data_IF_820235850418
#
_entry.id   IF_820235850418
#
_cell.length_a   1.000
_cell.length_b   1.000
_cell.length_c   1.000
_cell.angle_alpha   90.00
_cell.angle_beta   90.00
_cell.angle_gamma   90.00
#
_symmetry.space_group_name_H-M   'P 1'
#
loop_
_entity.id
_entity.type
_entity.pdbx_description
1 polymer ?
#
# COMPACT_ATOMS: atom_id res chain seq x y z
N UNK A 1 19.00 -44.62 9.72
CA UNK A 1 17.57 -44.50 9.85
C UNK A 1 17.58 -43.02 11.30
N UNK A 2 17.26 -42.23 10.71
CA UNK A 2 16.06 -41.85 9.73
C UNK A 2 16.60 -40.03 9.23
N UNK A 3 16.45 -40.12 7.96
CA UNK A 3 17.09 -38.19 7.77
C UNK A 3 15.73 -37.78 8.08
N UNK A 4 16.32 -36.18 8.41
CA UNK A 4 14.95 -34.92 8.65
C UNK A 4 14.82 -34.59 7.38
N UNK A 5 14.13 -35.35 6.50
CA UNK A 5 13.87 -34.03 5.22
C UNK A 5 13.46 -33.19 5.51
N UNK A 6 14.20 -31.42 5.77
CA UNK A 6 13.66 -30.23 5.63
C UNK A 6 12.85 -29.91 4.33
N UNK A 7 11.72 -30.27 4.62
CA UNK A 7 10.73 -29.99 3.42
C UNK A 7 10.58 -28.52 3.35
N UNK A 8 11.59 -27.82 2.22
CA UNK A 8 11.57 -26.32 1.96
C UNK A 8 9.87 -26.90 0.74
N UNK A 9 9.27 -25.95 1.64
CA UNK A 9 7.95 -25.54 0.65
C UNK A 9 8.20 -24.44 0.14
N UNK A 10 7.89 -24.61 -0.91
CA UNK A 10 8.14 -23.49 -2.63
C UNK A 10 7.82 -22.15 -1.93
N UNK A 11 8.53 -21.31 -2.49
CA UNK A 11 8.87 -19.98 -2.28
C UNK A 11 7.55 -19.24 -3.04
N UNK A 12 6.43 -19.52 -2.20
CA UNK A 12 5.59 -18.31 -2.57
C UNK A 12 6.10 -16.83 -1.61
N UNK A 13 6.61 -16.04 -2.25
CA UNK A 13 7.27 -14.53 -1.87
C UNK A 13 5.61 -14.08 -1.36
N UNK A 14 5.66 -14.13 0.23
CA UNK A 14 5.11 -14.06 1.01
C UNK A 14 5.37 -12.73 0.89
N UNK A 15 4.26 -11.67 0.05
CA UNK A 15 4.69 -10.33 -0.85
C UNK A 15 4.00 -9.66 0.79
N UNK A 16 4.60 -8.99 2.11
CA UNK A 16 3.99 -8.41 2.87
C UNK A 16 3.14 -7.26 2.58
N UNK A 17 1.78 -7.31 3.40
CA UNK A 17 0.68 -6.34 3.00
C UNK A 17 1.53 -5.03 2.30
N UNK A 18 0.46 -4.33 1.61
CA UNK A 18 0.95 -3.22 1.03
C UNK A 18 1.36 -1.79 1.79
N UNK A 19 0.09 -1.97 2.89
CA UNK A 19 -0.16 -0.74 3.64
C UNK A 19 0.78 -1.14 5.09
N UNK A 20 1.71 -2.18 5.15
CA UNK A 20 1.60 -2.74 6.29
C UNK A 20 2.68 -1.40 6.80
N UNK A 21 2.26 -0.93 8.51
CA UNK A 21 2.41 0.20 9.32
C UNK A 21 2.11 1.55 9.34
N UNK A 22 1.12 1.56 7.92
CA UNK A 22 0.76 2.68 7.48
C UNK A 22 -0.60 3.26 7.40
N UNK A 23 -1.55 1.85 8.17
CA UNK A 23 -3.04 1.68 8.69
C UNK A 23 -3.33 1.86 9.60
N UNK A 24 -4.05 3.31 9.81
CA UNK A 24 -4.29 3.88 11.10
C UNK A 24 -5.83 3.65 11.26
N UNK A 25 -6.72 3.79 13.40
CA UNK A 25 -8.01 3.80 13.02
C UNK A 25 -7.65 5.06 14.22
N UNK A 26 -9.31 5.00 14.30
CA UNK A 26 -9.32 6.42 16.33
C UNK A 26 -9.00 5.31 16.95
N UNK A 27 -8.58 3.72 17.27
CA UNK A 27 -7.90 3.27 18.08
C UNK A 27 -6.26 3.09 18.05
N UNK A 28 -5.78 3.77 17.29
CA UNK A 28 -4.67 3.43 17.09
C UNK A 28 -4.37 2.56 15.59
N UNK A 29 -3.31 2.24 15.90
CA UNK A 29 -2.60 1.54 14.73
C UNK A 29 -3.34 0.18 14.32
N UNK A 30 -3.20 -0.27 13.09
CA UNK A 30 -3.50 -1.50 12.40
C UNK A 30 -2.26 -2.32 12.44
N UNK A 31 -2.10 -3.45 12.61
CA UNK A 31 -0.95 -4.88 12.06
C UNK A 31 -1.74 -5.64 11.04
N UNK A 32 -0.52 -5.72 9.93
CA UNK A 32 -0.92 -6.94 9.26
C UNK A 32 -0.66 -8.24 10.49
N UNK A 33 -2.47 -9.17 9.52
CA UNK A 33 -2.30 -10.49 10.06
C UNK A 33 -2.31 -11.75 8.59
N UNK A 34 -2.33 -12.42 9.12
CA UNK A 34 -2.84 -13.37 8.02
C UNK A 34 -3.05 -14.93 8.75
N UNK A 35 -3.92 -15.51 8.51
CA UNK A 35 -4.59 -16.59 9.02
C UNK A 35 -3.51 -17.93 8.33
N UNK A 36 -3.48 -19.13 9.04
CA UNK A 36 -3.21 -20.08 8.41
C UNK A 36 -3.65 -20.77 7.24
N UNK A 37 -3.58 -21.49 6.90
CA UNK A 37 -3.45 -22.00 5.38
C UNK A 37 -4.66 -22.96 5.96
N UNK A 38 -6.13 -23.01 5.55
CA UNK A 38 -6.94 -24.60 5.67
C UNK A 38 -7.44 -24.28 4.46
N UNK A 39 -7.81 -25.56 4.05
CA UNK A 39 -8.54 -26.29 2.38
C UNK A 39 -7.60 -25.65 1.27
N UNK A 40 -6.52 -24.92 1.52
CA UNK A 40 -5.77 -23.83 0.05
C UNK A 40 -5.91 -22.61 0.41
N UNK A 41 -6.86 -22.31 1.50
CA UNK A 41 -6.77 -20.76 1.20
C UNK A 41 -6.23 -20.51 2.75
N UNK A 42 -6.04 -18.76 2.66
CA UNK A 42 -5.71 -18.16 3.96
C UNK A 42 -5.86 -17.05 3.36
N UNK A 43 -6.45 -15.93 4.77
CA UNK A 43 -7.26 -14.81 4.76
C UNK A 43 -6.48 -13.78 5.18
N UNK A 44 -6.00 -12.43 4.70
CA UNK A 44 -5.30 -11.39 4.95
C UNK A 44 -6.09 -10.24 5.59
N UNK A 45 -5.30 -9.69 6.34
CA UNK A 45 -6.40 -8.50 7.48
C UNK A 45 -5.55 -7.48 7.93
N UNK A 46 -6.49 -6.19 7.62
CA UNK A 46 -5.49 -5.97 8.76
C UNK A 46 -6.55 -5.73 9.99
N UNK A 47 -5.40 -5.61 11.32
CA UNK A 47 -6.21 -5.95 12.47
C UNK A 47 -5.53 -4.94 13.83
N UNK A 48 -6.55 -4.06 14.42
CA UNK A 48 -6.72 -2.73 15.35
C UNK A 48 -5.31 -3.69 16.16
N UNK A 49 -4.12 -2.91 16.74
CA UNK A 49 -3.48 -3.49 17.49
C UNK A 49 -3.73 -3.68 19.06
N UNK A 50 -4.79 -3.51 19.51
CA UNK A 50 -5.90 -3.43 20.61
C UNK A 50 -6.30 -4.99 20.57
N UNK A 51 -7.46 -5.03 19.54
CA UNK A 51 -7.40 -6.34 19.68
C UNK A 51 -6.53 -7.52 19.82
N UNK A 52 -5.39 -7.36 18.94
CA UNK A 52 -4.29 -8.23 19.15
C UNK A 52 -3.57 -8.43 20.90
N UNK A 53 -3.62 -7.24 21.28
CA UNK A 53 -2.92 -7.27 22.55
C UNK A 53 -3.61 -7.44 23.60
N UNK A 54 -4.94 -6.97 23.76
CA UNK A 54 -5.89 -7.10 24.60
C UNK A 54 -7.15 -7.95 24.21
N UNK A 55 -7.33 -9.18 23.10
CA UNK A 55 -8.47 -9.52 22.83
C UNK A 55 -9.39 -8.40 21.96
N UNK A 56 -10.64 -9.40 21.25
CA UNK A 56 -11.37 -8.72 20.23
C UNK A 56 -12.40 -7.55 21.48
N UNK A 57 -12.60 -7.57 22.39
CA UNK A 57 -13.26 -6.43 23.44
C UNK A 57 -12.51 -5.25 23.59
N UNK A 58 -11.29 -5.60 23.01
CA UNK A 58 -10.34 -3.84 23.13
C UNK A 58 -10.35 -2.88 22.73
N UNK A 59 -11.10 -2.96 21.47
CA UNK A 59 -11.31 -2.09 20.03
C UNK A 59 -13.24 -2.40 19.63
N UNK A 60 -13.87 -1.15 19.62
CA UNK A 60 -15.20 -1.50 18.69
C UNK A 60 -14.46 -1.51 17.23
N UNK A 61 -13.46 -1.32 16.56
CA UNK A 61 -13.14 -0.96 15.12
C UNK A 61 -12.77 -2.41 14.45
N UNK A 62 -13.47 -2.96 13.43
CA UNK A 62 -13.73 -3.96 12.67
C UNK A 62 -11.95 -4.61 12.10
N UNK A 63 -12.00 -5.75 12.19
CA UNK A 63 -10.98 -6.25 11.17
C UNK A 63 -11.10 -6.10 9.98
N UNK A 64 -9.92 -5.59 8.78
CA UNK A 64 -10.37 -5.04 7.49
C UNK A 64 -9.53 -6.10 6.77
N UNK A 65 -10.14 -6.56 5.76
CA UNK A 65 -9.94 -7.35 4.49
C UNK A 65 -9.02 -6.95 3.92
N UNK A 66 -7.69 -7.49 3.73
CA UNK A 66 -6.62 -6.50 3.12
C UNK A 66 -6.94 -6.19 1.55
N UNK A 67 -7.40 -7.45 1.46
CA UNK A 67 -7.39 -7.19 -0.44
C UNK A 67 -8.66 -6.19 -0.78
N UNK A 68 -9.60 -6.22 -0.10
CA UNK A 68 -10.80 -4.68 -0.48
C UNK A 68 -9.81 -3.78 0.58
N UNK A 69 -8.87 -3.46 1.26
CA UNK A 69 -8.77 -2.12 1.74
C UNK A 69 -7.67 -1.67 0.79
N UNK A 70 -6.97 -2.59 0.33
CA UNK A 70 -5.66 -2.04 -0.92
C UNK A 70 -6.27 -2.19 -2.05
N UNK A 71 -7.19 -2.54 -2.43
CA UNK A 71 -7.90 -2.32 -4.14
C UNK A 71 -9.24 -1.00 -3.61
N UNK A 72 -8.90 -0.59 -2.62
CA UNK A 72 -10.29 0.74 -2.38
C UNK A 72 -9.04 1.99 -2.12
N UNK A 73 -7.90 2.12 -1.73
CA UNK A 73 -6.57 3.01 -1.39
C UNK A 73 -5.79 2.82 -2.87
N UNK A 74 -5.86 1.84 -3.64
CA UNK A 74 -5.10 2.06 -4.85
C UNK A 74 -6.12 2.16 -5.75
N UNK A 75 -7.29 2.27 -5.55
CA UNK A 75 -8.79 2.82 -6.87
C UNK A 75 -8.38 4.65 -6.14
N UNK A 76 -8.52 4.55 -5.21
CA UNK A 76 -8.10 6.47 -4.66
C UNK A 76 -6.68 6.77 -5.01
N UNK A 77 -5.68 6.44 -5.17
CA UNK A 77 -4.57 6.73 -5.27
C UNK A 77 -4.87 6.92 -7.39
N UNK A 78 -5.46 6.10 -7.94
CA UNK A 78 -5.24 6.26 -9.28
C UNK A 78 -6.33 7.10 -9.78
N UNK A 79 -7.44 7.49 -9.05
CA UNK A 79 -8.35 8.99 -9.17
C UNK A 79 -7.90 10.15 -8.75
N UNK A 80 -6.91 10.22 -7.95
CA UNK A 80 -5.87 11.48 -7.80
C UNK A 80 -4.92 11.01 -9.37
N UNK A 81 -4.28 10.29 -9.80
CA UNK A 81 -3.45 10.58 -10.89
C UNK A 81 -4.33 11.05 -12.10
N UNK A 82 -5.63 10.48 -12.26
CA UNK A 82 -6.59 10.76 -13.12
C UNK A 82 -6.52 12.45 -13.67
N UNK A 83 -7.44 12.99 -12.07
CA UNK A 83 -7.67 13.90 -11.63
C UNK A 83 -6.36 15.08 -11.35
N UNK A 84 -4.98 14.55 -12.01
CA UNK A 84 -3.92 15.29 -11.41
C UNK A 84 -3.78 16.84 -11.74
N UNK A 85 -4.21 17.75 -12.41
CA UNK A 85 -5.22 19.10 -12.71
C UNK A 85 -5.37 19.24 -11.66
N UNK A 86 -6.54 18.85 -10.61
CA UNK A 86 -6.91 19.10 -9.54
C UNK A 86 -5.99 19.83 -8.33
N UNK A 87 -4.81 18.76 -8.68
CA UNK A 87 -3.87 19.51 -7.68
C UNK A 87 -2.14 19.66 -7.43
N UNK A 88 -1.96 19.90 -8.70
CA UNK A 88 -0.74 20.58 -9.03
C UNK A 88 -0.38 21.48 -9.04
N UNK A 89 -1.55 22.56 -9.14
CA UNK A 89 -0.94 24.10 -8.13
C UNK A 89 -0.64 23.85 -6.82
N UNK A 90 -1.27 23.11 -5.63
CA UNK A 90 -0.88 22.58 -4.73
C UNK A 90 0.91 21.88 -4.07
N UNK A 91 1.37 21.97 -5.52
CA UNK A 91 2.85 21.36 -5.79
C UNK A 91 4.05 22.38 -4.68
N UNK A 92 4.66 21.99 -4.00
CA UNK A 92 5.88 23.08 -2.91
C UNK A 92 6.33 23.67 -4.44
N UNK A 93 6.65 24.83 -4.01
CA UNK A 93 7.66 25.69 -5.20
C UNK A 93 8.60 24.97 -5.39
N UNK A 94 9.33 24.66 -4.52
CA UNK A 94 10.41 24.25 -5.11
C UNK A 94 10.82 23.16 -6.09
N UNK A 95 9.52 22.18 -6.01
CA UNK A 95 9.14 21.18 -7.35
C UNK A 95 8.54 22.23 -8.38
N UNK A 96 7.90 23.27 -8.19
CA UNK A 96 7.32 24.11 -9.36
C UNK A 96 8.64 24.84 -10.31
N UNK A 97 9.47 25.15 -9.51
CA UNK A 97 10.66 25.84 -9.96
C UNK A 97 11.88 24.87 -10.47
N UNK A 98 11.69 23.65 -10.51
CA UNK A 98 12.28 22.97 -10.89
C UNK A 98 13.11 22.83 -12.71
N UNK A 99 14.13 22.90 -12.93
CA UNK A 99 14.28 22.81 -14.39
C UNK A 99 13.96 21.79 -15.30
N UNK A 100 13.46 20.88 -14.78
CA UNK A 100 13.24 19.68 -15.59
C UNK A 100 11.25 19.51 -15.35
N UNK A 101 10.70 20.69 -14.94
CA UNK A 101 9.03 20.53 -14.37
C UNK A 101 8.66 21.66 -15.89
N UNK A 102 7.64 20.38 -16.34
CA UNK A 102 6.91 21.28 -17.34
C UNK A 102 5.57 20.53 -17.18
N UNK A 103 4.41 21.94 -16.80
CA UNK A 103 2.89 21.73 -16.12
C UNK A 103 2.51 20.32 -17.16
N UNK A 104 2.27 20.41 -18.26
CA UNK A 104 1.72 20.10 -19.15
C UNK A 104 2.14 18.30 -19.50
N UNK A 105 3.43 18.37 -19.60
CA UNK A 105 4.23 17.12 -19.91
C UNK A 105 3.92 16.19 -18.34
N UNK A 106 3.63 17.01 -17.12
CA UNK A 106 3.92 16.05 -15.74
C UNK A 106 2.18 15.57 -15.89
N UNK A 107 1.31 16.23 -16.38
CA UNK A 107 -0.33 16.23 -16.48
C UNK A 107 -0.43 14.93 -17.65
N UNK A 108 0.61 14.93 -18.54
CA UNK A 108 0.57 14.00 -19.93
C UNK A 108 0.73 12.61 -19.20
N UNK A 109 1.76 12.56 -18.53
CA UNK A 109 2.58 11.60 -18.15
C UNK A 109 1.84 10.44 -16.39
N UNK A 110 1.09 11.86 -15.46
CA UNK A 110 0.49 11.03 -14.89
C UNK A 110 -1.23 10.59 -15.12
N UNK A 111 -1.70 11.25 -16.20
CA UNK A 111 -2.85 10.47 -16.91
C UNK A 111 -2.74 9.19 -17.41
N UNK A 112 -1.09 8.94 -18.03
CA UNK A 112 -0.70 8.01 -19.35
C UNK A 112 -0.40 7.11 -17.85
N UNK A 113 0.19 7.51 -16.50
CA UNK A 113 0.55 6.14 -15.74
C UNK A 113 -0.69 5.39 -15.05
N UNK A 114 -2.30 6.16 -15.12
CA UNK A 114 -3.13 5.95 -14.95
C UNK A 114 -3.72 4.49 -15.80
N UNK A 115 -3.57 5.16 -17.20
CA UNK A 115 -4.01 4.24 -18.40
C UNK A 115 -3.07 3.15 -18.59
N UNK A 116 -2.26 3.41 -18.34
CA UNK A 116 -0.95 2.27 -18.24
C UNK A 116 -1.33 0.90 -17.38
N UNK A 117 -2.34 1.27 -15.87
CA UNK A 117 -2.25 0.58 -14.82
C UNK A 117 -2.03 -0.92 -15.11
N UNK A 118 -3.09 -1.24 -15.66
CA UNK A 118 -3.46 -2.77 -15.76
C UNK A 118 -2.31 -3.57 -17.13
N UNK A 119 -1.49 -2.55 -17.67
CA UNK A 119 -0.39 -3.00 -18.54
C UNK A 119 1.03 -3.39 -17.58
N UNK A 120 0.72 -2.99 -16.37
CA UNK A 120 2.31 -2.67 -15.39
C UNK A 120 2.30 -3.81 -14.71
N UNK A 121 3.32 -4.89 -14.40
CA UNK A 121 3.92 -6.25 -13.43
C UNK A 121 3.72 -5.42 -12.49
N UNK A 122 3.32 -6.62 -11.77
CA UNK A 122 3.02 -6.27 -9.84
C UNK A 122 4.15 -5.79 -9.47
N UNK A 123 5.18 -6.10 -9.51
CA UNK A 123 6.51 -4.99 -8.73
C UNK A 123 6.01 -3.92 -9.00
N UNK A 124 6.31 -3.17 -10.10
CA UNK A 124 6.13 -1.95 -10.81
C UNK A 124 4.83 -1.48 -10.34
N UNK A 125 3.95 -1.72 -9.77
CA UNK A 125 2.08 -1.09 -9.16
C UNK A 125 2.78 -0.85 -7.69
N UNK A 126 3.35 -2.14 -7.41
CA UNK A 126 3.83 -2.15 -5.70
C UNK A 126 5.07 -1.10 -5.18
N UNK A 127 6.02 -1.03 -6.12
CA UNK A 127 6.23 -0.25 -6.13
C UNK A 127 6.09 1.40 -6.28
N UNK A 128 5.14 1.74 -6.93
CA UNK A 128 4.55 2.72 -7.66
C UNK A 128 3.62 3.16 -6.20
N UNK A 129 2.93 2.10 -5.90
CA UNK A 129 2.28 2.74 -4.87
C UNK A 129 2.79 3.19 -3.70
N UNK A 130 3.60 2.32 -3.11
CA UNK A 130 4.48 2.69 -2.27
C UNK A 130 4.98 3.88 -2.18
N UNK A 131 5.75 4.32 -3.11
CA UNK A 131 6.45 5.42 -3.30
C UNK A 131 5.31 6.44 -3.17
N UNK A 132 4.07 7.15 -3.83
CA UNK A 132 3.08 7.59 -3.86
C UNK A 132 2.72 7.64 -1.72
N UNK A 133 2.49 7.13 -0.77
CA UNK A 133 2.36 6.80 0.14
C UNK A 133 2.92 7.01 1.08
N UNK A 134 4.74 6.88 0.54
CA UNK A 134 5.99 6.88 1.18
C UNK A 134 5.97 8.34 1.81
N UNK A 135 6.74 8.57 2.85
CA UNK A 135 7.04 9.78 3.07
C UNK A 135 7.83 10.36 2.89
N UNK A 136 7.60 11.53 2.00
CA UNK A 136 8.19 12.49 0.97
C UNK A 136 9.99 12.91 1.69
N UNK A 137 11.26 12.38 0.79
CA UNK A 137 12.41 12.37 1.04
C UNK A 137 12.71 14.08 2.25
N UNK A 138 11.54 14.82 1.54
CA UNK A 138 11.70 16.29 1.69
C UNK A 138 10.93 16.58 2.52
N UNK A 139 10.47 15.91 3.99
CA UNK A 139 10.06 16.47 5.08
C UNK A 139 10.89 15.88 6.03
N UNK A 140 12.27 15.31 5.89
CA UNK A 140 13.46 15.26 6.61
C UNK A 140 14.63 16.04 6.65
N UNK A 141 14.15 17.80 6.99
CA UNK A 141 15.28 18.90 7.45
C UNK A 141 14.51 18.75 8.92
N UNK A 142 15.32 18.40 9.50
CA UNK A 142 15.21 19.36 11.20
C UNK A 142 16.91 19.69 11.53
#
# INVERSE_FOLDING_TARGET
>A
MTGAVQKKRASNEQHDLLFKRRVFGSDGRYSPWRSSVRNGRSYAYYVPQSKIAAGAAASELPRCPAGELEAEIIEYLRGRLRASASWLDSLPESVQQHPRYEEAAVLAILVNVDAAWDMLVFDVRRNLVQRMVGVSPWVRTR
#
